data_IF_979394056366
#
_entry.id   IF_979394056366
#
_cell.length_a   1.000
_cell.length_b   1.000
_cell.length_c   1.000
_cell.angle_alpha   90.00
_cell.angle_beta   90.00
_cell.angle_gamma   90.00
#
_symmetry.space_group_name_H-M   'P 1'
#
loop_
_entity.id
_entity.type
_entity.pdbx_description
1 polymer ?
#
# COMPACT_ATOMS: atom_id res chain seq x y z
N UNK A 1 46.73 -2.25 9.91
CA UNK A 1 46.45 -1.10 10.02
C UNK A 1 46.57 -0.09 8.48
N UNK A 2 45.59 0.28 7.55
CA UNK A 2 45.81 0.99 6.46
C UNK A 2 44.79 1.71 6.26
N UNK A 3 44.86 3.10 6.47
CA UNK A 3 44.01 4.24 6.49
C UNK A 3 43.69 5.00 5.43
N UNK A 4 42.88 5.21 4.75
CA UNK A 4 42.67 6.12 3.68
C UNK A 4 43.63 7.00 2.40
N UNK A 5 43.35 6.43 1.58
CA UNK A 5 43.76 6.94 0.32
C UNK A 5 42.20 6.98 -0.33
N UNK A 6 41.28 8.60 -0.77
CA UNK A 6 40.58 8.69 -1.25
C UNK A 6 40.31 9.92 -1.46
N UNK A 7 40.41 10.26 -2.33
CA UNK A 7 40.05 11.53 -3.06
C UNK A 7 39.68 12.96 -2.73
N UNK A 8 40.86 14.08 -3.01
CA UNK A 8 40.94 15.20 -2.86
C UNK A 8 39.82 15.56 -4.24
N UNK A 9 38.30 16.78 -4.00
CA UNK A 9 38.58 18.26 -4.70
C UNK A 9 38.45 18.91 -3.73
N UNK A 10 38.98 19.74 -3.09
CA UNK A 10 39.27 20.60 -1.98
C UNK A 10 39.79 21.89 -2.31
N UNK A 11 39.42 22.48 -3.45
CA UNK A 11 39.76 23.80 -4.18
C UNK A 11 39.55 25.09 -3.31
N UNK A 12 40.30 25.42 -2.69
CA UNK A 12 41.33 26.42 -2.34
C UNK A 12 40.78 28.00 -2.93
N UNK A 13 41.43 28.40 -1.97
CA UNK A 13 41.43 30.08 -1.68
C UNK A 13 40.67 31.12 -1.35
N UNK A 14 40.43 30.93 0.19
CA UNK A 14 40.90 32.43 0.92
C UNK A 14 42.05 33.12 0.68
N UNK A 15 41.81 33.91 -0.11
CA UNK A 15 43.05 35.25 0.28
C UNK A 15 42.93 36.42 -0.92
N UNK A 16 42.19 37.98 0.43
CA UNK A 16 42.57 38.96 0.93
C UNK A 16 42.27 39.86 -0.21
N UNK A 17 41.76 40.63 0.13
CA UNK A 17 41.74 42.05 -0.57
C UNK A 17 40.35 42.89 -0.97
N UNK A 18 39.54 44.07 -0.37
CA UNK A 18 38.44 44.38 -0.45
C UNK A 18 38.37 45.34 -2.10
N UNK A 19 37.39 45.92 -1.77
CA UNK A 19 36.62 47.06 -2.31
C UNK A 19 34.65 46.98 -2.37
N UNK A 20 34.93 48.34 -1.15
CA UNK A 20 33.28 48.22 -1.01
C UNK A 20 32.70 48.58 -2.26
N UNK A 21 31.16 47.90 -2.48
CA UNK A 21 29.61 48.83 -3.30
C UNK A 21 29.09 47.66 -2.47
N UNK A 22 27.78 48.51 -1.53
CA UNK A 22 26.46 47.88 -1.77
C UNK A 22 25.82 47.35 -2.77
N UNK A 23 25.63 46.42 -2.96
CA UNK A 23 24.30 45.90 -3.78
C UNK A 23 23.40 44.60 -2.61
N UNK A 24 21.77 44.68 -2.77
CA UNK A 24 21.34 43.88 -1.84
C UNK A 24 20.96 42.37 -2.00
N UNK A 25 20.78 41.96 -0.82
CA UNK A 25 20.49 40.12 -1.31
C UNK A 25 19.94 39.97 -1.70
N UNK A 26 19.92 39.43 -3.86
CA UNK A 26 19.29 39.39 -4.25
C UNK A 26 18.91 38.05 -3.98
N UNK A 27 17.94 37.91 -3.94
CA UNK A 27 16.06 36.85 -3.15
C UNK A 27 16.57 36.15 -4.54
N UNK A 28 16.73 35.53 -5.38
CA UNK A 28 16.33 34.88 -6.60
C UNK A 28 16.58 33.34 -6.52
N UNK A 29 15.74 32.83 -5.85
CA UNK A 29 15.02 31.52 -5.29
C UNK A 29 13.86 31.81 -6.05
N UNK A 30 13.33 31.21 -6.80
CA UNK A 30 11.63 31.23 -7.35
C UNK A 30 10.84 30.76 -6.25
N UNK A 31 10.17 31.43 -6.12
CA UNK A 31 9.11 30.89 -4.86
C UNK A 31 8.72 29.78 -5.89
N UNK A 32 8.45 28.39 -5.03
CA UNK A 32 7.44 27.79 -5.60
C UNK A 32 6.33 27.76 -5.90
N UNK A 33 5.73 27.80 -6.88
CA UNK A 33 4.31 28.05 -7.59
C UNK A 33 3.68 27.76 -6.68
N UNK A 34 2.71 28.30 -6.07
CA UNK A 34 1.68 28.38 -5.65
C UNK A 34 0.61 27.01 -6.27
N UNK A 35 0.70 26.63 -7.03
CA UNK A 35 0.27 25.37 -7.99
C UNK A 35 0.95 24.08 -7.59
N UNK A 36 2.38 23.79 -6.80
CA UNK A 36 3.03 23.08 -6.67
C UNK A 36 2.39 22.71 -5.18
N UNK A 37 2.73 23.86 -4.01
CA UNK A 37 2.53 23.51 -3.11
C UNK A 37 0.51 22.73 -2.60
N UNK A 38 0.07 23.46 -3.34
CA UNK A 38 -1.82 23.24 -3.22
C UNK A 38 -1.56 22.07 -3.96
N UNK A 39 -0.80 21.57 -5.17
CA UNK A 39 -0.53 20.06 -5.24
C UNK A 39 0.04 19.13 -4.35
N UNK A 40 0.58 19.51 -3.58
CA UNK A 40 1.34 18.58 -2.62
C UNK A 40 0.18 18.74 -1.41
N UNK A 41 0.05 19.44 -1.22
CA UNK A 41 -0.84 19.67 0.17
C UNK A 41 -2.35 18.52 -0.48
N UNK A 42 -2.69 18.72 -1.77
CA UNK A 42 -3.85 17.76 -2.10
C UNK A 42 -2.93 16.04 -2.46
N UNK A 43 -2.24 16.28 -2.76
CA UNK A 43 -1.79 14.63 -2.65
C UNK A 43 -1.05 14.06 -1.34
N UNK A 44 -0.99 14.91 -0.55
CA UNK A 44 -0.59 14.53 1.24
C UNK A 44 -1.92 14.03 1.74
N UNK A 45 -3.20 15.57 1.49
CA UNK A 45 -4.58 14.68 2.11
C UNK A 45 -5.47 13.81 1.07
N UNK A 46 -4.97 13.30 -0.39
CA UNK A 46 -5.03 12.50 -1.06
C UNK A 46 -4.36 10.55 -0.41
N UNK A 47 -3.05 11.25 -0.10
CA UNK A 47 -2.54 9.98 0.43
C UNK A 47 -2.84 9.43 2.25
N UNK A 48 -3.02 10.34 2.76
CA UNK A 48 -4.19 10.26 4.10
C UNK A 48 -5.35 9.98 4.02
N UNK A 49 -5.97 10.40 3.23
CA UNK A 49 -7.42 9.91 2.64
C UNK A 49 -7.25 8.22 2.10
N UNK A 50 -6.37 8.33 0.73
CA UNK A 50 -5.87 7.30 0.37
C UNK A 50 -5.65 5.93 1.47
N UNK A 51 -4.57 6.26 2.16
CA UNK A 51 -3.96 5.99 4.30
C UNK A 51 -5.12 5.52 4.49
N UNK A 52 -6.72 5.90 4.80
CA UNK A 52 -7.34 5.35 5.07
C UNK A 52 -8.86 5.10 4.22
N UNK A 53 -8.77 5.03 3.04
CA UNK A 53 -9.56 4.61 1.67
C UNK A 53 -8.90 3.39 1.47
N UNK A 54 -7.80 3.28 1.36
CA UNK A 54 -6.79 1.87 1.27
C UNK A 54 -6.67 1.01 2.37
N UNK A 55 -6.78 1.63 3.53
CA UNK A 55 -6.81 0.90 4.94
C UNK A 55 -8.81 0.59 4.73
N UNK A 56 -9.83 1.22 4.62
CA UNK A 56 -11.09 0.82 4.20
C UNK A 56 -10.93 -0.24 3.14
N UNK A 57 -10.26 -0.30 1.61
CA UNK A 57 -10.05 -1.23 0.85
C UNK A 57 -9.27 -2.56 1.15
N UNK A 58 -8.39 -2.62 2.32
CA UNK A 58 -7.54 -3.55 2.55
C UNK A 58 -8.00 -4.42 4.26
N UNK A 59 -8.65 -3.14 5.01
CA UNK A 59 -9.62 -3.61 6.45
C UNK A 59 -10.03 -2.84 7.57
N UNK A 60 -10.52 -1.95 6.75
CA UNK A 60 -11.61 -1.09 7.40
C UNK A 60 -12.85 -0.72 6.77
N UNK A 61 -13.56 -1.45 5.84
CA UNK A 61 -14.75 -1.37 5.81
C UNK A 61 -15.57 -2.76 5.73
N UNK A 62 -16.29 -3.09 6.70
CA UNK A 62 -16.77 -4.93 6.29
C UNK A 62 -17.36 -4.82 5.27
N UNK A 63 -17.13 -4.53 3.81
CA UNK A 63 -17.46 -5.03 2.32
C UNK A 63 -18.01 -6.43 2.21
N UNK A 64 -19.48 -6.57 2.30
CA UNK A 64 -19.87 -8.08 2.29
C UNK A 64 -19.08 -9.02 1.11
N UNK A 65 -18.82 -8.28 0.11
CA UNK A 65 -18.20 -9.36 -0.50
C UNK A 65 -16.76 -9.97 -0.25
N UNK A 66 -16.10 -9.16 0.97
CA UNK A 66 -14.74 -9.40 1.22
C UNK A 66 -14.44 -10.46 2.10
N UNK A 67 -15.65 -11.12 2.85
CA UNK A 67 -15.62 -12.50 3.96
C UNK A 67 -14.54 -13.35 3.49
N UNK A 68 -13.39 -13.30 4.48
CA UNK A 68 -12.30 -14.59 4.55
C UNK A 68 -12.99 -15.93 4.27
N UNK A 69 -12.93 -16.28 3.05
CA UNK A 69 -13.76 -17.45 2.53
C UNK A 69 -13.27 -18.49 3.52
N UNK A 70 -12.21 -18.82 4.82
CA UNK A 70 -11.60 -19.68 5.32
C UNK A 70 -12.85 -19.28 6.68
N UNK A 71 -13.35 -18.08 6.76
CA UNK A 71 -13.99 -17.86 8.06
C UNK A 71 -15.19 -18.36 7.55
N UNK A 72 -15.92 -18.51 6.35
CA UNK A 72 -17.34 -18.93 5.86
C UNK A 72 -17.54 -20.35 5.88
N UNK A 73 -16.25 -21.05 5.73
CA UNK A 73 -15.91 -22.73 5.92
C UNK A 73 -15.97 -23.10 7.40
N UNK A 74 -15.29 -21.91 8.50
CA UNK A 74 -15.50 -22.27 9.66
C UNK A 74 -17.23 -22.16 10.17
N UNK A 75 -17.33 -21.06 9.93
CA UNK A 75 -19.01 -20.70 10.38
C UNK A 75 -19.87 -21.64 9.53
N UNK A 76 -19.68 -22.23 9.01
CA UNK A 76 -20.46 -23.69 8.17
C UNK A 76 -19.99 -24.80 8.32
N UNK A 77 -18.86 -25.33 9.34
CA UNK A 77 -18.43 -26.61 9.09
C UNK A 77 -19.64 -27.89 9.89
N UNK A 78 -20.74 -27.43 9.53
CA UNK A 78 -21.40 -28.51 10.57
C UNK A 78 -22.43 -28.96 9.37
N UNK A 79 -22.95 -27.49 8.36
CA UNK A 79 -23.15 -27.92 6.74
C UNK A 79 -22.30 -28.51 5.82
N UNK A 80 -21.38 -27.94 6.05
CA UNK A 80 -19.62 -28.31 4.98
C UNK A 80 -19.60 -30.24 5.21
N UNK A 81 -20.00 -30.28 6.80
CA UNK A 81 -19.54 -32.30 6.95
C UNK A 81 -17.77 -31.46 7.22
N UNK A 82 -17.46 -31.18 7.95
CA UNK A 82 -16.20 -30.69 8.31
C UNK A 82 -15.51 -31.80 9.17
N UNK A 83 -14.34 -32.15 9.58
CA UNK A 83 -13.76 -33.07 10.56
C UNK A 83 -13.02 -32.24 11.50
N UNK A 84 -12.86 -32.60 12.61
CA UNK A 84 -12.07 -31.86 13.66
C UNK A 84 -10.58 -31.45 12.95
N UNK A 85 -10.40 -32.52 12.07
CA UNK A 85 -8.91 -32.06 11.93
C UNK A 85 -8.56 -31.23 10.60
N UNK A 86 -9.77 -31.09 9.91
CA UNK A 86 -10.15 -29.92 8.90
C UNK A 86 -10.10 -28.84 9.55
N UNK A 87 -11.13 -28.45 9.93
CA UNK A 87 -11.33 -27.61 11.50
C UNK A 87 -10.20 -27.01 11.92
N UNK A 88 -9.36 -27.83 12.48
CA UNK A 88 -8.03 -27.16 12.76
C UNK A 88 -7.10 -26.56 12.22
N UNK A 89 -6.93 -27.32 10.95
CA UNK A 89 -5.74 -26.86 9.65
C UNK A 89 -6.70 -25.33 9.10
N UNK A 90 -8.24 -25.27 8.93
CA UNK A 90 -8.25 -23.88 8.60
C UNK A 90 -8.84 -22.80 9.29
N UNK A 91 -8.45 -23.44 10.90
CA UNK A 91 -7.73 -22.37 11.79
C UNK A 91 -6.59 -21.81 11.98
N UNK A 92 -5.74 -22.46 11.90
CA UNK A 92 -4.14 -22.39 11.37
C UNK A 92 -4.08 -21.54 10.54
N UNK A 93 -4.33 -21.93 9.19
CA UNK A 93 -4.54 -20.91 7.77
C UNK A 93 -4.93 -20.05 8.08
N UNK A 94 -6.19 -19.68 9.17
CA UNK A 94 -6.27 -18.16 8.93
C UNK A 94 -5.61 -17.38 9.51
N UNK A 95 -5.07 -18.08 11.51
CA UNK A 95 -4.68 -17.16 12.74
C UNK A 95 -3.38 -16.48 11.53
N UNK A 96 -2.62 -17.93 10.98
CA UNK A 96 -1.05 -17.76 10.58
C UNK A 96 -1.27 -16.25 9.08
N UNK A 97 -2.11 -16.74 8.84
CA UNK A 97 -2.60 -15.75 7.81
C UNK A 97 -2.93 -14.45 8.29
N UNK A 98 -3.65 -13.83 9.48
CA UNK A 98 -3.72 -12.85 9.92
C UNK A 98 -2.68 -12.30 10.84
N UNK A 99 -1.73 -13.27 11.66
CA UNK A 99 -0.29 -12.54 11.53
C UNK A 99 0.36 -12.14 11.00
N UNK A 100 0.73 -12.74 9.74
CA UNK A 100 1.20 -12.02 8.10
C UNK A 100 0.78 -10.73 7.90
N UNK A 101 -0.59 -10.55 8.30
CA UNK A 101 -1.65 -9.19 7.64
C UNK A 101 -1.06 -8.02 8.40
N UNK A 102 -0.96 -8.18 9.98
CA UNK A 102 -0.89 -7.89 10.69
C UNK A 102 0.71 -7.08 10.69
N UNK A 103 1.60 -8.13 10.13
CA UNK A 103 3.24 -7.25 10.48
C UNK A 103 3.29 -6.92 9.07
N UNK A 104 2.86 -7.26 7.88
CA UNK A 104 2.98 -6.73 7.20
C UNK A 104 2.22 -5.18 6.78
N UNK A 105 0.87 -5.03 7.60
CA UNK A 105 0.35 -3.64 7.50
C UNK A 105 1.12 -2.95 8.65
N UNK A 106 2.19 -3.47 9.51
CA UNK A 106 3.00 -2.50 10.63
C UNK A 106 4.00 -1.82 9.72
N UNK A 107 5.20 -3.08 8.27
CA UNK A 107 5.77 -2.74 7.85
C UNK A 107 5.41 -1.28 6.85
N UNK A 108 4.40 -1.83 6.15
CA UNK A 108 3.84 -0.94 5.19
C UNK A 108 3.40 0.73 5.82
N UNK A 109 3.33 0.78 6.99
CA UNK A 109 3.24 1.84 7.95
C UNK A 109 4.22 2.69 8.30
N UNK A 110 5.31 1.94 8.52
CA UNK A 110 6.75 2.26 8.41
C UNK A 110 7.54 3.07 7.62
N UNK A 111 6.95 2.26 6.21
CA UNK A 111 7.41 3.06 5.13
C UNK A 111 6.34 4.03 4.36
N UNK A 112 5.02 4.08 4.82
CA UNK A 112 4.61 5.51 4.80
C UNK A 112 4.99 6.55 5.97
N UNK A 113 5.53 6.30 6.39
CA UNK A 113 6.37 7.46 7.95
C UNK A 113 7.91 7.79 7.20
N UNK A 114 8.81 6.51 6.42
CA UNK A 114 9.34 7.20 5.70
C UNK A 114 9.38 8.01 4.76
N UNK A 115 8.22 7.74 4.08
CA UNK A 115 7.75 8.82 2.71
C UNK A 115 7.84 10.21 3.14
N UNK A 116 7.00 10.21 4.47
CA UNK A 116 6.64 11.27 4.70
C UNK A 116 7.90 12.05 5.28
N UNK A 117 8.44 11.72 5.90
CA UNK A 117 9.81 12.14 6.25
C UNK A 117 11.15 12.69 4.99
N UNK A 118 10.90 12.09 3.93
CA UNK A 118 11.74 12.12 3.23
C UNK A 118 11.02 13.41 2.53
N UNK A 119 9.64 13.86 2.45
CA UNK A 119 8.92 14.59 1.91
C UNK A 119 9.27 16.18 2.51
N UNK A 120 9.46 15.98 3.88
CA UNK A 120 9.76 17.47 4.53
C UNK A 120 11.17 17.39 4.28
N UNK A 121 12.20 17.36 3.05
CA UNK A 121 13.48 17.99 3.41
C UNK A 121 13.39 18.76 2.06
N UNK A 122 13.80 19.70 2.42
CA UNK A 122 14.18 20.98 1.49
C UNK A 122 15.84 20.91 0.86
N UNK A 123 15.88 20.29 -0.25
CA UNK A 123 15.41 19.85 -1.55
C UNK A 123 14.84 18.06 -1.24
N UNK A 124 14.09 17.93 -2.11
CA UNK A 124 13.03 16.67 -1.83
C UNK A 124 13.89 16.04 -2.51
N UNK A 125 14.26 14.83 -1.96
CA UNK A 125 15.29 13.56 -2.76
C UNK A 125 14.49 12.64 -3.54
N UNK A 126 13.59 12.93 -4.68
CA UNK A 126 12.52 12.28 -5.29
C UNK A 126 13.17 11.03 -5.51
N UNK A 127 14.04 10.49 -5.77
CA UNK A 127 15.01 9.53 -6.13
C UNK A 127 14.43 8.36 -4.88
N UNK A 128 14.93 8.81 -3.60
CA UNK A 128 14.15 8.35 -2.58
C UNK A 128 13.00 7.58 -2.24
N UNK A 129 11.67 8.98 -2.51
CA UNK A 129 10.61 8.93 -2.46
C UNK A 129 10.29 7.74 -3.60
N UNK A 130 10.61 7.86 -4.29
CA UNK A 130 10.04 6.79 -5.95
C UNK A 130 10.48 5.19 -4.73
N UNK A 131 11.50 5.29 -4.47
CA UNK A 131 12.13 4.03 -4.11
C UNK A 131 11.41 3.57 -2.70
N UNK A 132 10.97 4.47 -1.93
CA UNK A 132 10.11 4.42 -0.74
C UNK A 132 8.36 3.51 -1.04
N UNK A 133 7.88 4.45 -2.58
CA UNK A 133 6.91 3.95 -2.81
C UNK A 133 6.49 2.56 -3.77
N UNK A 134 7.59 2.41 -4.09
CA UNK A 134 8.04 1.04 -4.69
C UNK A 134 7.93 -0.51 -3.25
N UNK A 135 8.60 0.28 -2.51
CA UNK A 135 8.67 -0.42 -1.28
C UNK A 135 7.30 -1.04 -0.89
N UNK A 136 6.40 -0.12 -0.44
CA UNK A 136 4.95 -0.81 0.16
C UNK A 136 4.42 -0.50 -1.01
N UNK A 137 4.39 -0.72 -2.09
CA UNK A 137 3.42 -1.33 -3.25
C UNK A 137 3.43 -2.92 -3.38
N UNK A 138 4.79 -3.02 -3.81
CA UNK A 138 5.61 -4.25 -2.99
C UNK A 138 4.78 -5.18 -2.04
N UNK A 139 5.02 -4.75 -0.26
CA UNK A 139 4.26 -5.14 0.51
C UNK A 139 2.89 -5.29 0.55
N UNK A 140 2.25 -4.15 -0.46
CA UNK A 140 0.64 -4.20 -0.80
C UNK A 140 0.40 -5.52 -1.57
N UNK A 141 1.39 -5.79 -2.74
CA UNK A 141 1.07 -7.08 -3.80
C UNK A 141 1.38 -8.16 -3.18
N UNK A 142 2.58 -8.67 -2.35
CA UNK A 142 2.52 -10.03 -1.59
C UNK A 142 1.69 -10.07 -1.19
N UNK A 143 1.59 -8.86 0.21
CA UNK A 143 0.14 -9.48 0.93
C UNK A 143 -1.38 -10.30 0.34
N UNK A 144 -1.79 -9.33 -0.80
CA UNK A 144 -2.76 -9.68 -1.66
C UNK A 144 -2.58 -11.27 -2.38
N UNK A 145 -0.93 -11.73 -2.45
CA UNK A 145 -0.99 -13.18 -3.03
C UNK A 145 -0.73 -14.03 -2.18
N UNK A 146 -0.38 -13.72 -0.93
CA UNK A 146 -0.28 -14.39 0.22
C UNK A 146 -1.65 -14.92 0.72
N UNK A 147 -2.75 -13.98 0.38
CA UNK A 147 -4.33 -14.19 0.75
C UNK A 147 -4.88 -14.90 -0.15
N UNK A 148 -4.19 -15.27 -2.06
CA UNK A 148 -4.50 -16.15 -3.03
C UNK A 148 -4.34 -17.68 -2.15
N UNK A 149 -2.97 -17.72 -2.18
CA UNK A 149 -2.22 -18.52 -1.72
C UNK A 149 -2.76 -19.41 -0.47
N UNK A 150 -3.25 -18.55 0.62
CA UNK A 150 -3.90 -19.41 1.68
C UNK A 150 -5.34 -19.83 1.20
N UNK A 151 -6.19 -19.15 0.42
CA UNK A 151 -7.47 -19.32 0.27
C UNK A 151 -7.27 -20.63 -0.66
N UNK A 152 -7.03 -20.68 -1.74
CA UNK A 152 -6.19 -22.02 -2.26
C UNK A 152 -5.76 -23.47 -1.70
N UNK A 153 -4.83 -22.81 -0.58
CA UNK A 153 -4.34 -23.82 0.63
C UNK A 153 -5.75 -24.52 1.31
N UNK A 154 -6.75 -23.60 1.88
CA UNK A 154 -7.65 -24.09 2.23
C UNK A 154 -8.61 -25.12 1.59
N UNK A 155 -9.12 -24.21 0.09
CA UNK A 155 -9.67 -25.23 -0.84
C UNK A 155 -9.21 -26.28 -0.82
N UNK A 156 -7.83 -26.83 -0.34
CA UNK A 156 -7.26 -28.04 -0.78
C UNK A 156 -7.71 -28.68 0.52
N UNK A 157 -7.90 -28.54 1.73
CA UNK A 157 -8.27 -29.05 2.90
C UNK A 157 -9.48 -29.83 2.53
N UNK A 158 -10.82 -29.22 1.55
CA UNK A 158 -11.92 -29.93 1.44
C UNK A 158 -11.74 -30.56 0.46
N UNK A 159 -12.77 -31.96 0.87
CA UNK A 159 -13.11 -33.11 -0.33
C UNK A 159 -14.19 -32.42 -1.22
N UNK A 160 -14.19 -33.42 -2.66
CA UNK A 160 -15.25 -32.49 -3.80
C UNK A 160 -16.33 -32.43 -3.33
N UNK A 161 -16.95 -33.24 -1.99
CA UNK A 161 -18.55 -32.98 -2.36
C UNK A 161 -18.36 -31.77 -1.28
N UNK A 162 -17.50 -31.21 -0.20
CA UNK A 162 -17.72 -29.92 0.51
C UNK A 162 -17.02 -29.11 -0.31
N UNK A 163 -16.50 -28.88 -1.13
CA UNK A 163 -16.02 -27.94 -2.45
C UNK A 163 -17.33 -27.58 -2.90
N UNK A 164 -18.29 -28.36 -3.30
CA UNK A 164 -19.64 -27.84 -3.58
C UNK A 164 -20.37 -27.95 -3.08
N UNK A 165 -20.68 -28.08 -1.84
CA UNK A 165 -21.15 -27.25 -1.18
C UNK A 165 -20.50 -26.02 -0.84
N UNK A 166 -19.95 -25.89 -0.75
CA UNK A 166 -18.94 -24.45 0.18
C UNK A 166 -19.30 -23.25 -1.51
N UNK A 167 -19.50 -23.80 -2.83
CA UNK A 167 -20.12 -23.14 -3.73
C UNK A 167 -21.16 -22.66 -3.61
N UNK A 168 -21.59 -23.66 -3.49
CA UNK A 168 -23.58 -23.38 -2.77
C UNK A 168 -23.81 -22.12 -1.92
N UNK A 169 -22.80 -21.91 -0.75
CA UNK A 169 -22.80 -21.03 0.31
C UNK A 169 -22.09 -19.50 -0.04
N UNK A 170 -21.62 -19.49 -1.69
CA UNK A 170 -20.64 -18.27 -2.12
C UNK A 170 -21.57 -17.79 -3.00
N UNK A 171 -22.18 -16.60 -2.82
CA UNK A 171 -22.98 -16.01 -4.50
C UNK A 171 -21.72 -16.04 -5.08
N UNK A 172 -22.32 -15.86 -6.56
CA UNK A 172 -21.54 -15.78 -7.79
C UNK A 172 -20.82 -14.20 -7.52
N UNK A 173 -19.57 -13.82 -8.21
CA UNK A 173 -19.48 -12.51 -8.55
C UNK A 173 -20.10 -11.89 -8.88
N UNK A 174 -21.07 -11.01 -8.47
CA UNK A 174 -21.59 -10.04 -8.74
C UNK A 174 -21.34 -9.22 -10.37
N UNK A 175 -22.09 -9.31 -11.24
CA UNK A 175 -21.06 -9.12 -12.49
C UNK A 175 -21.50 -7.52 -12.16
N UNK A 176 -20.56 -6.91 -12.42
CA UNK A 176 -20.90 -5.31 -12.21
C UNK A 176 -21.73 -4.52 -13.13
N UNK A 177 -23.36 -4.17 -12.62
CA UNK A 177 -24.13 -3.26 -13.13
C UNK A 177 -23.44 -2.05 -14.10
N UNK A 178 -22.76 -2.64 -15.63
CA UNK A 178 -22.95 -1.66 -16.06
C UNK A 178 -23.24 -0.21 -15.82
N UNK A 179 -22.98 1.05 -15.27
CA UNK A 179 -23.22 2.13 -14.91
C UNK A 179 -24.39 2.22 -16.07
N UNK A 180 -25.56 2.26 -15.61
CA UNK A 180 -26.68 2.82 -16.30
C UNK A 180 -26.71 4.53 -15.97
N UNK A 181 -25.99 5.05 -16.74
CA UNK A 181 -25.55 6.25 -17.24
C UNK A 181 -26.02 6.27 -18.77
N UNK A 182 -27.38 7.07 -18.79
CA UNK A 182 -27.96 6.80 -19.91
C UNK A 182 -27.06 8.17 -20.74
N UNK A 183 -26.52 8.51 -21.65
CA UNK A 183 -26.22 9.39 -22.93
C UNK A 183 -27.16 9.19 -24.03
N UNK A 184 -28.37 9.75 -24.40
CA UNK A 184 -29.03 9.37 -25.80
C UNK A 184 -27.68 9.57 -26.64
N UNK A 185 -27.96 9.21 -27.29
CA UNK A 185 -27.06 9.51 -28.94
C UNK A 185 -26.97 11.68 -29.52
N UNK A 186 -25.97 12.05 -29.36
CA UNK A 186 -26.09 13.41 -30.07
C UNK A 186 -26.53 12.94 -31.62
N UNK A 187 -27.80 13.85 -31.49
CA UNK A 187 -28.38 14.05 -32.50
C UNK A 187 -27.56 14.93 -33.39
N UNK A 188 -27.20 14.52 -34.97
CA UNK A 188 -26.90 15.51 -35.64
C UNK A 188 -28.17 16.48 -36.12
#
# INVERSE_FOLDING_TARGET
MRTYLAVRVLSVLLLLAGVARAAEPDRSRPPVPAEWVDLWERFQRAMQERGGQLRDWLGGRESRENRPIISLMLNSRERLGLSDAQVKKLEQLRDDFEKQSIRNDADARIVELDIAALLDNEPVDMAKVEAKIREAEKLRADLRIARLRTIEQAKAVLNSEQKKKLAELTPPPRVARTPRGSNPPATE
#
